data_IF_433596217812
#
_entry.id   IF_433596217812
#
_cell.length_a   1.000
_cell.length_b   1.000
_cell.length_c   1.000
_cell.angle_alpha   90.00
_cell.angle_beta   90.00
_cell.angle_gamma   90.00
#
_symmetry.space_group_name_H-M   'P 1'
#
loop_
_entity.id
_entity.type
_entity.pdbx_description
1 polymer ?
#
# COMPACT_ATOMS: atom_id res chain seq x y z
N UNK A 1 5.05 -15.90 5.30
CA UNK A 1 4.18 -14.85 6.13
C UNK A 1 3.05 -14.70 6.26
N UNK A 2 2.58 -14.17 7.29
CA UNK A 2 0.66 -14.36 8.04
C UNK A 2 0.61 -13.54 7.73
N UNK A 3 -0.63 -13.72 6.82
CA UNK A 3 -1.87 -12.37 6.37
C UNK A 3 -2.59 -11.58 7.31
N UNK A 4 -2.42 -10.22 7.23
CA UNK A 4 -3.41 -9.11 8.60
C UNK A 4 -4.33 -10.16 9.13
N UNK A 5 -4.84 -10.27 8.10
CA UNK A 5 -6.50 -11.11 8.23
C UNK A 5 -6.81 -12.42 7.71
N UNK A 6 -7.95 -13.26 8.36
CA UNK A 6 -8.65 -14.26 7.38
C UNK A 6 -9.76 -14.15 6.96
N UNK A 7 -10.37 -12.86 6.93
CA UNK A 7 -11.30 -12.46 6.35
C UNK A 7 -10.89 -12.80 5.06
N UNK A 8 -12.02 -13.35 4.02
CA UNK A 8 -11.47 -13.84 2.78
C UNK A 8 -11.99 -12.81 1.75
N UNK A 9 -13.09 -11.93 2.02
CA UNK A 9 -13.67 -10.51 1.07
C UNK A 9 -12.24 -9.40 1.77
N UNK A 10 -11.98 -9.29 2.64
CA UNK A 10 -11.08 -7.94 2.58
C UNK A 10 -9.62 -8.48 2.59
N UNK A 11 -9.12 -10.07 2.15
CA UNK A 11 -8.12 -10.45 1.23
C UNK A 11 -8.23 -10.31 0.37
N UNK A 12 -9.46 -10.45 -0.54
CA UNK A 12 -9.47 -10.34 -1.77
C UNK A 12 -9.38 -9.01 -2.25
N UNK A 13 -10.10 -8.41 -1.67
CA UNK A 13 -9.67 -6.54 -1.89
C UNK A 13 -8.60 -6.22 -1.96
N UNK A 14 -7.95 -6.21 -0.80
CA UNK A 14 -6.23 -6.44 -0.80
C UNK A 14 -5.77 -6.62 -1.50
N UNK A 15 -6.15 -8.09 -1.87
CA UNK A 15 -5.18 -8.48 -3.16
C UNK A 15 -5.37 -7.47 -4.56
N UNK A 16 -7.03 -7.46 -4.88
CA UNK A 16 -6.96 -6.41 -5.90
C UNK A 16 -6.50 -4.92 -5.52
N UNK A 17 -6.35 -4.49 -4.59
CA UNK A 17 -5.58 -2.92 -3.87
C UNK A 17 -4.29 -3.42 -4.59
N UNK A 18 -3.75 -3.88 -4.05
CA UNK A 18 -2.25 -4.20 -4.70
C UNK A 18 -2.25 -4.88 -6.00
N UNK A 19 -2.19 -5.51 -6.56
CA UNK A 19 -2.76 -5.67 -7.86
C UNK A 19 -3.15 -4.35 -8.65
N UNK A 20 -3.44 -3.08 -8.55
CA UNK A 20 -3.97 -2.34 -9.18
C UNK A 20 -2.39 -1.22 -9.01
N UNK A 21 -2.70 -1.06 -7.60
CA UNK A 21 -1.22 -0.51 -7.68
C UNK A 21 -0.10 -0.91 -8.21
N UNK A 22 -0.02 -2.05 -8.43
CA UNK A 22 1.37 -2.19 -8.92
C UNK A 22 1.59 -2.20 -10.90
N UNK A 23 0.29 -2.31 -11.25
CA UNK A 23 -0.30 -2.01 -12.52
C UNK A 23 0.09 -0.62 -12.89
N UNK A 24 -0.04 0.21 -12.18
CA UNK A 24 0.11 1.49 -12.42
C UNK A 24 1.20 2.04 -12.00
N UNK A 25 1.49 1.38 -10.79
CA UNK A 25 3.55 1.67 -11.04
C UNK A 25 4.29 1.72 -12.05
N UNK A 26 4.00 0.42 -12.67
CA UNK A 26 4.57 -0.04 -13.22
C UNK A 26 4.41 0.60 -14.70
N UNK A 27 3.01 1.09 -15.30
CA UNK A 27 2.90 2.26 -16.24
C UNK A 27 3.41 3.66 -15.93
N UNK A 28 3.30 3.91 -14.92
CA UNK A 28 3.68 5.31 -14.41
C UNK A 28 5.66 5.38 -14.89
N UNK A 29 6.45 4.19 -14.02
CA UNK A 29 7.55 4.36 -14.00
C UNK A 29 8.36 3.26 -15.06
N UNK A 30 7.41 2.75 -16.14
CA UNK A 30 8.47 1.98 -16.99
C UNK A 30 9.01 0.59 -15.98
N UNK A 31 8.82 0.12 -15.00
CA UNK A 31 9.42 -0.98 -13.89
C UNK A 31 9.45 -1.31 -13.06
N UNK A 32 10.09 -2.13 -12.83
CA UNK A 32 9.18 -2.67 -10.91
C UNK A 32 9.97 -1.22 -10.01
N UNK A 33 9.45 -0.72 -9.88
CA UNK A 33 10.22 0.45 -8.85
C UNK A 33 9.26 1.56 -8.90
N UNK A 34 9.29 1.97 -7.82
CA UNK A 34 8.84 3.66 -7.93
C UNK A 34 10.07 4.33 -6.67
N UNK A 35 9.76 5.87 -6.74
CA UNK A 35 10.37 6.52 -6.03
C UNK A 35 9.54 7.07 -4.87
N UNK A 36 10.14 7.09 -3.29
CA UNK A 36 9.66 7.74 -2.21
C UNK A 36 10.42 9.34 -2.21
N UNK A 37 9.88 10.13 -1.88
CA UNK A 37 10.38 11.61 -1.79
C UNK A 37 10.06 12.05 0.11
N UNK A 38 11.76 11.90 1.07
CA UNK A 38 11.23 12.39 1.97
C UNK A 38 11.48 13.90 1.88
N UNK A 39 11.87 14.91 3.15
CA UNK A 39 12.03 16.46 3.28
C UNK A 39 13.36 17.07 1.87
N UNK A 40 14.72 15.80 2.50
CA UNK A 40 15.99 16.06 2.07
C UNK A 40 16.25 15.29 0.36
N UNK A 41 15.77 13.60 0.37
CA UNK A 41 16.05 12.82 -0.75
C UNK A 41 14.84 12.36 -1.39
N UNK A 42 15.52 11.46 -2.23
CA UNK A 42 14.72 10.70 -3.13
C UNK A 42 14.72 9.52 -3.13
N UNK A 43 14.67 8.27 -2.60
CA UNK A 43 14.38 7.03 -2.72
C UNK A 43 14.15 5.99 -3.65
N UNK A 44 14.71 5.87 -4.36
CA UNK A 44 14.27 4.45 -5.51
C UNK A 44 14.14 3.32 -4.43
N UNK A 45 13.37 2.82 -4.71
CA UNK A 45 12.72 1.73 -4.33
C UNK A 45 12.22 0.45 -5.43
N UNK A 46 12.73 -0.68 -5.15
CA UNK A 46 12.73 -1.62 -6.47
C UNK A 46 11.39 -2.65 -5.42
N UNK A 47 10.48 -2.85 -6.48
CA UNK A 47 9.00 -4.01 -6.08
C UNK A 47 9.74 -5.31 -6.55
N UNK A 48 10.17 -5.67 -5.18
CA UNK A 48 10.78 -7.60 -5.19
C UNK A 48 9.17 -8.47 -5.16
N UNK A 49 9.15 -9.26 -5.87
CA UNK A 49 8.17 -10.39 -6.06
C UNK A 49 6.99 -9.65 -6.64
N UNK A 50 6.93 -8.49 -7.46
CA UNK A 50 5.71 -8.18 -7.32
C UNK A 50 4.19 -7.54 -7.18
N UNK A 51 3.69 -8.21 -7.57
CA UNK A 51 1.91 -7.92 -6.76
C UNK A 51 2.21 -8.28 -5.17
N UNK A 52 3.37 -9.36 -4.76
CA UNK A 52 2.95 -9.80 -3.29
C UNK A 52 4.06 -8.30 -2.70
N UNK A 53 4.93 -8.14 -3.34
CA UNK A 53 5.74 -7.11 -2.72
C UNK A 53 4.78 -5.98 -2.23
N UNK A 54 4.35 -5.28 -3.11
CA UNK A 54 3.14 -4.39 -2.73
C UNK A 54 1.84 -4.92 -1.74
N UNK A 55 1.69 -6.19 -1.90
CA UNK A 55 0.56 -6.41 -0.85
C UNK A 55 0.86 -6.32 0.34
N UNK A 56 2.72 -6.76 0.62
CA UNK A 56 3.15 -6.55 2.11
C UNK A 56 2.91 -5.13 2.58
N UNK A 57 3.37 -4.17 1.61
CA UNK A 57 3.11 -2.79 1.76
C UNK A 57 1.49 -2.42 1.59
N UNK A 58 0.69 -3.05 1.34
CA UNK A 58 -0.81 -2.64 2.00
C UNK A 58 -1.18 -3.31 2.92
N UNK A 59 -0.70 -4.60 3.49
CA UNK A 59 -0.86 -5.22 4.92
C UNK A 59 0.03 -4.06 5.59
N UNK A 60 1.08 -3.60 5.60
CA UNK A 60 1.62 -2.42 6.26
C UNK A 60 1.51 -1.30 6.58
N UNK A 61 1.12 -0.24 5.44
CA UNK A 61 0.99 1.34 5.23
C UNK A 61 -0.60 1.25 5.39
N UNK A 62 -1.60 0.30 5.20
CA UNK A 62 -2.76 0.47 4.73
C UNK A 62 -3.86 0.10 6.12
N UNK A 63 -3.11 -1.37 6.21
CA UNK A 63 -4.70 -2.31 6.90
C UNK A 63 -3.78 -2.58 8.66
N UNK A 64 -2.41 -2.33 9.00
CA UNK A 64 -2.09 -2.06 10.34
C UNK A 64 -2.59 -1.04 10.57
N UNK A 65 -2.58 0.05 10.62
CA UNK A 65 -3.29 1.78 11.44
C UNK A 65 -4.52 1.08 11.48
N UNK A 66 -5.40 0.73 10.60
CA UNK A 66 -7.05 0.76 10.64
C UNK A 66 -7.04 -0.71 12.02
N UNK A 67 -5.91 -1.78 11.45
CA UNK A 67 -6.11 -2.35 12.88
C UNK A 67 -6.00 -2.30 13.94
N UNK A 68 -4.73 -1.57 14.09
CA UNK A 68 -4.22 -0.58 15.45
C UNK A 68 -5.39 0.28 15.98
N UNK A 69 -6.16 1.00 15.46
CA UNK A 69 -6.82 1.84 15.49
C UNK A 69 -8.43 1.59 15.91
N UNK A 70 -8.79 0.57 15.31
CA UNK A 70 -10.34 -0.01 15.12
C UNK A 70 -10.91 -1.40 15.72
N UNK A 71 -11.65 -0.79 16.55
CA UNK A 71 -12.08 -2.70 17.25
C UNK A 71 -12.70 -3.34 16.20
N UNK A 72 -13.47 -2.40 14.94
CA UNK A 72 -14.31 -3.24 13.85
C UNK A 72 -13.54 -2.93 12.63
N UNK A 73 -12.06 -2.83 12.70
CA UNK A 73 -11.37 -2.34 11.66
C UNK A 73 -11.10 -3.11 10.07
N UNK A 74 -11.78 -4.66 10.30
CA UNK A 74 -11.83 -5.63 8.91
C UNK A 74 -13.22 -5.25 7.65
N UNK A 75 -14.04 -4.15 8.60
CA UNK A 75 -15.15 -3.84 8.26
C UNK A 75 -14.95 -2.47 7.53
N UNK A 76 -13.89 -2.10 8.08
CA UNK A 76 -13.68 -0.53 7.97
C UNK A 76 -12.80 -0.69 6.42
N UNK A 77 -11.93 -1.37 6.97
CA UNK A 77 -11.23 -1.87 5.58
C UNK A 77 -11.96 -2.31 4.46
N UNK A 78 -12.29 -3.56 4.67
CA UNK A 78 -13.33 -3.59 3.63
C UNK A 78 -13.96 -2.75 2.75
N UNK A 79 -14.77 -1.97 3.75
CA UNK A 79 -15.40 -0.59 2.58
C UNK A 79 -14.27 0.33 2.36
N UNK A 80 -12.83 0.59 2.62
CA UNK A 80 -12.19 1.16 2.18
C UNK A 80 -11.55 0.92 0.70
N UNK A 81 -11.10 -0.74 1.40
CA UNK A 81 -10.67 -1.24 0.01
C UNK A 81 -11.73 -1.45 -1.09
N UNK A 82 -12.81 -1.46 -1.30
CA UNK A 82 -13.57 -1.70 -2.21
C UNK A 82 -14.05 -0.04 -2.99
N UNK A 83 -13.82 0.95 -2.33
CA UNK A 83 -13.12 2.35 -2.96
C UNK A 83 -12.67 2.31 -4.01
N UNK A 84 -11.52 1.96 -3.57
CA UNK A 84 -9.94 2.06 -3.80
C UNK A 84 -9.73 1.41 -5.01
N UNK A 85 -10.50 1.08 -5.35
CA UNK A 85 -10.59 -0.11 -7.05
C UNK A 85 -11.97 -0.14 -8.11
N UNK A 86 -11.48 0.68 -9.02
CA UNK A 86 -12.83 0.74 -9.83
C UNK A 86 -12.25 -0.12 -11.03
N UNK A 87 -13.36 -0.83 -11.75
CA UNK A 87 -12.81 -1.70 -13.21
C UNK A 87 -11.35 -2.57 -12.84
N UNK A 88 -10.78 -2.93 -11.91
CA UNK A 88 -9.42 -3.40 -11.93
C UNK A 88 -8.30 -2.69 -11.62
N UNK A 89 -8.75 -0.89 -11.88
CA UNK A 89 -7.67 0.34 -11.47
C UNK A 89 -7.77 1.08 -10.78
N UNK A 90 -6.86 1.87 -10.29
CA UNK A 90 -6.93 2.55 -8.98
C UNK A 90 -8.07 3.38 -9.29
N UNK A 91 -8.51 3.89 -8.31
CA UNK A 91 -9.93 4.89 -8.27
C UNK A 91 -9.45 6.20 -7.85
N UNK A 92 -9.98 7.36 -7.47
CA UNK A 92 -9.35 8.53 -7.08
C UNK A 92 -9.17 8.15 -5.77
N UNK A 93 -10.02 7.55 -4.90
CA UNK A 93 -9.13 7.08 -3.45
C UNK A 93 -8.38 6.50 -3.33
N UNK A 94 -8.25 5.34 -4.67
CA UNK A 94 -6.91 4.65 -4.80
C UNK A 94 -6.02 5.37 -4.82
N UNK A 95 -5.85 5.83 -5.41
CA UNK A 95 -4.80 6.72 -5.49
C UNK A 95 -4.05 7.85 -4.62
N UNK A 96 -5.21 8.35 -3.69
CA UNK A 96 -5.12 8.92 -2.82
C UNK A 96 -4.25 8.41 -1.44
N UNK A 97 -4.94 7.07 -1.39
CA UNK A 97 -4.46 6.00 -0.27
C UNK A 97 -3.04 5.72 -0.66
N UNK A 98 -2.45 5.64 -2.26
CA UNK A 98 -1.55 5.04 -2.16
C UNK A 98 -0.04 6.32 -2.09
N UNK A 99 -0.69 7.02 -2.04
CA UNK A 99 -0.14 8.04 -2.01
C UNK A 99 0.18 8.41 -0.35
N UNK A 100 -0.90 8.49 0.12
CA UNK A 100 -0.80 8.25 1.74
C UNK A 100 0.58 7.25 2.50
N UNK A 101 0.36 5.88 1.71
CA UNK A 101 0.88 5.01 2.26
C UNK A 101 2.55 5.03 1.69
N UNK A 102 2.68 6.01 0.43
CA UNK A 102 4.12 6.39 0.21
C UNK A 102 4.72 7.79 1.30
N UNK A 103 3.96 8.41 1.58
CA UNK A 103 4.12 9.67 2.45
C UNK A 103 4.44 8.72 4.04
N UNK A 104 4.52 8.12 4.55
CA UNK A 104 4.12 6.88 5.64
C UNK A 104 5.35 6.28 5.52
N UNK A 105 5.71 5.38 4.51
CA UNK A 105 7.03 4.62 3.58
C UNK A 105 8.19 6.09 3.68
N UNK A 106 8.14 7.12 3.35
CA UNK A 106 9.12 8.27 3.68
C UNK A 106 9.73 8.17 4.78
N UNK A 107 8.43 8.50 5.70
CA UNK A 107 8.89 9.04 6.96
C UNK A 107 9.11 7.73 7.72
N UNK A 108 8.75 6.59 7.65
CA UNK A 108 9.82 5.24 8.65
C UNK A 108 10.81 5.10 7.76
N UNK A 109 11.16 5.08 6.60
CA UNK A 109 12.96 5.58 5.90
C UNK A 109 13.32 6.72 6.77
N UNK A 110 13.32 7.59 6.85
CA UNK A 110 13.55 8.95 7.71
C UNK A 110 14.03 8.76 8.99
N UNK A 111 12.97 7.80 9.34
CA UNK A 111 13.22 7.74 10.92
C UNK A 111 14.18 6.53 11.30
N UNK A 112 14.49 5.92 10.21
CA UNK A 112 15.80 4.83 10.34
C UNK A 112 17.20 5.40 9.97
N UNK A 113 17.43 6.62 9.05
CA UNK A 113 18.66 7.04 8.98
C UNK A 113 19.07 7.86 10.34
N UNK A 114 18.09 8.82 11.14
CA UNK A 114 18.38 9.08 12.06
C UNK A 114 18.99 8.31 13.29
N UNK A 115 18.53 7.04 13.25
CA UNK A 115 19.36 6.03 14.57
C UNK A 115 20.61 5.43 13.45
N UNK A 116 21.12 5.25 12.27
CA UNK A 116 22.12 5.04 12.48
C UNK A 116 23.94 5.51 12.45
#
# INVERSE_FOLDING_TARGET
MTLITLNFRLNARANAFAKAIYQDVRAENGGDWFTLYTEDDAIHVDIIDGVKGIRKLVDTYALKPLKDEYKSWESVAEQILDLCVENGKLSGMGLDMWVDMMNDMADSAAAQEDKS
#
